data_IF_743067309920
#
_entry.id   IF_743067309920
#
_cell.length_a   1.000
_cell.length_b   1.000
_cell.length_c   1.000
_cell.angle_alpha   90.00
_cell.angle_beta   90.00
_cell.angle_gamma   90.00
#
_symmetry.space_group_name_H-M   'P 1'
#
loop_
_entity.id
_entity.type
_entity.pdbx_description
1 polymer ?
#
# COMPACT_ATOMS: atom_id res chain seq x y z
N UNK A 1 1.81 -4.07 -55.76
CA UNK A 1 2.99 -3.46 -54.49
C UNK A 1 2.39 -1.90 -53.60
N UNK A 2 1.30 -1.70 -53.48
CA UNK A 2 1.10 -1.05 -52.82
C UNK A 2 1.12 -0.32 -51.22
N UNK A 3 2.12 0.79 -51.23
CA UNK A 3 2.84 0.96 -50.35
C UNK A 3 1.76 1.58 -48.81
N UNK A 4 2.66 0.40 -47.94
CA UNK A 4 1.83 0.32 -46.20
C UNK A 4 2.35 1.43 -45.69
N UNK A 5 1.58 3.00 -45.97
CA UNK A 5 2.04 4.35 -44.99
C UNK A 5 0.57 4.43 -44.29
N UNK A 6 0.09 4.78 -43.21
CA UNK A 6 -0.09 5.94 -42.25
C UNK A 6 -1.32 4.74 -41.29
N UNK A 7 -0.38 4.54 -40.46
CA UNK A 7 -1.02 4.58 -39.08
C UNK A 7 -0.22 5.06 -37.72
N UNK A 8 0.79 5.35 -38.17
CA UNK A 8 1.55 6.28 -37.02
C UNK A 8 1.07 7.61 -36.18
N UNK A 9 -0.07 8.40 -37.15
CA UNK A 9 -0.78 9.65 -36.72
C UNK A 9 -1.18 9.67 -35.36
N UNK A 10 -2.07 8.59 -35.46
CA UNK A 10 -3.74 8.76 -34.23
C UNK A 10 -3.32 8.26 -33.18
N UNK A 11 -2.20 7.61 -32.57
CA UNK A 11 -1.65 7.05 -31.46
C UNK A 11 -1.40 8.20 -30.24
N UNK A 12 -1.29 9.50 -30.83
CA UNK A 12 -0.88 10.61 -30.16
C UNK A 12 -1.91 11.45 -29.86
N UNK A 13 -3.27 11.35 -30.36
CA UNK A 13 -5.01 12.02 -29.60
C UNK A 13 -5.44 11.94 -28.75
N UNK A 14 -5.12 10.86 -27.72
CA UNK A 14 -6.18 10.02 -26.77
C UNK A 14 -5.43 10.54 -25.55
N UNK A 15 -6.41 11.28 -24.27
CA UNK A 15 -6.27 11.77 -23.38
C UNK A 15 -6.50 10.73 -22.26
N UNK A 16 -6.16 10.86 -21.15
CA UNK A 16 -6.02 10.04 -20.20
C UNK A 16 -7.75 9.40 -19.87
N UNK A 17 -8.41 8.49 -19.86
CA UNK A 17 -9.70 7.74 -19.59
C UNK A 17 -11.19 8.09 -21.20
N UNK A 18 -10.56 8.72 -22.37
CA UNK A 18 -10.53 7.98 -23.70
C UNK A 18 -11.02 7.00 -24.09
N UNK A 19 -9.71 5.65 -23.47
CA UNK A 19 -10.16 4.32 -23.96
C UNK A 19 -9.86 3.78 -23.10
N UNK A 20 -10.65 2.25 -23.08
CA UNK A 20 -9.78 1.02 -21.86
C UNK A 20 -8.76 0.48 -22.69
N UNK A 21 -7.38 0.69 -21.41
CA UNK A 21 -5.87 0.57 -21.28
C UNK A 21 -5.98 -0.78 -20.67
N UNK A 22 -5.41 -1.53 -21.59
CA UNK A 22 -5.33 -2.90 -21.57
C UNK A 22 -3.81 -3.72 -21.56
N UNK A 23 -3.20 -4.49 -21.12
CA UNK A 23 -1.76 -5.41 -21.75
C UNK A 23 -2.65 -6.13 -22.94
N UNK A 24 -1.77 -6.08 -24.66
CA UNK A 24 -2.63 -6.22 -25.91
C UNK A 24 -1.07 -6.35 -26.81
N UNK A 25 -1.24 -7.14 -28.38
CA UNK A 25 -0.75 -7.19 -29.48
C UNK A 25 -1.34 -6.65 -29.91
N UNK A 26 -0.33 -5.80 -30.67
CA UNK A 26 0.18 -4.66 -30.54
C UNK A 26 0.09 -3.97 -29.65
N UNK A 27 0.69 -3.24 -28.19
CA UNK A 27 0.68 -2.36 -27.42
C UNK A 27 -0.04 -1.21 -27.58
N UNK A 28 -0.48 -0.98 -26.80
CA UNK A 28 -1.45 0.54 -26.83
C UNK A 28 -0.15 1.64 -26.43
N UNK A 29 0.14 2.26 -27.54
CA UNK A 29 0.93 3.65 -27.95
C UNK A 29 0.32 5.14 -27.70
N UNK A 30 0.77 5.95 -26.90
CA UNK A 30 0.25 7.17 -26.50
C UNK A 30 0.23 7.95 -25.26
N UNK A 31 -0.15 9.35 -26.12
CA UNK A 31 0.12 10.05 -24.61
C UNK A 31 -0.90 9.61 -23.50
N UNK A 32 -2.21 9.17 -23.75
CA UNK A 32 -3.00 8.45 -22.67
C UNK A 32 -2.14 7.84 -21.87
N UNK A 33 -1.31 6.46 -22.37
CA UNK A 33 -0.83 5.75 -21.91
C UNK A 33 0.86 6.31 -21.09
N UNK A 34 1.19 7.14 -21.16
CA UNK A 34 2.05 8.29 -20.54
C UNK A 34 1.60 9.29 -19.28
N UNK A 35 0.54 9.28 -19.40
CA UNK A 35 -0.04 10.00 -18.51
C UNK A 35 -0.63 9.20 -17.42
N UNK A 36 -1.47 7.78 -17.53
CA UNK A 36 -1.15 6.69 -16.90
C UNK A 36 -0.28 6.67 -16.44
N UNK A 37 0.69 6.00 -17.15
CA UNK A 37 2.17 6.26 -16.29
C UNK A 37 2.70 6.62 -15.20
N UNK A 38 2.80 8.17 -15.75
CA UNK A 38 2.80 9.06 -14.81
C UNK A 38 2.00 9.19 -13.71
N UNK A 39 0.47 9.10 -13.99
CA UNK A 39 -0.05 8.90 -12.49
C UNK A 39 0.40 7.75 -11.64
N UNK A 40 0.55 6.84 -12.15
CA UNK A 40 0.87 5.38 -11.70
C UNK A 40 2.23 5.54 -10.92
N UNK A 41 3.44 6.55 -11.90
CA UNK A 41 4.77 6.38 -10.94
C UNK A 41 4.28 7.71 -9.53
N UNK A 42 3.46 8.78 -9.58
CA UNK A 42 3.59 9.33 -8.76
C UNK A 42 2.59 9.04 -7.79
N UNK A 43 1.83 7.95 -7.55
CA UNK A 43 0.92 7.45 -7.24
C UNK A 43 1.97 6.37 -6.55
N UNK A 44 2.76 6.33 -6.89
CA UNK A 44 4.18 5.18 -6.60
C UNK A 44 3.62 3.61 -7.20
N UNK A 45 3.27 3.38 -7.87
CA UNK A 45 3.34 2.40 -8.70
C UNK A 45 4.31 2.17 -10.21
N UNK A 46 5.45 2.16 -9.96
CA UNK A 46 6.42 2.30 -10.62
C UNK A 46 5.82 1.19 -11.96
N UNK A 47 6.01 2.35 -13.15
CA UNK A 47 5.82 1.32 -14.44
C UNK A 47 7.38 1.07 -15.15
N UNK A 48 8.68 1.59 -14.37
CA UNK A 48 9.74 1.07 -15.71
C UNK A 48 9.82 2.33 -16.69
N UNK A 49 9.40 3.22 -16.40
CA UNK A 49 9.54 4.33 -17.05
C UNK A 49 7.60 4.85 -18.06
N UNK A 50 7.94 6.22 -17.93
CA UNK A 50 7.08 7.03 -18.83
C UNK A 50 7.20 6.96 -20.49
N UNK A 51 6.85 5.93 -20.78
CA UNK A 51 7.79 5.20 -22.20
C UNK A 51 6.24 5.72 -23.26
N UNK A 52 5.26 5.92 -22.91
CA UNK A 52 4.06 5.74 -23.28
C UNK A 52 3.55 4.60 -24.05
N UNK A 53 4.13 3.40 -23.84
CA UNK A 53 3.82 2.08 -24.14
C UNK A 53 3.26 1.15 -23.15
N UNK A 54 2.14 0.59 -23.48
CA UNK A 54 1.54 -0.13 -22.33
C UNK A 54 1.85 -1.38 -22.21
N UNK A 55 3.21 -1.89 -21.77
CA UNK A 55 3.74 -3.22 -21.57
C UNK A 55 3.47 -3.92 -20.19
N UNK A 56 4.00 -4.74 -19.62
CA UNK A 56 3.46 -5.98 -19.00
C UNK A 56 4.20 -5.19 -17.74
N UNK A 57 4.74 -4.35 -17.76
CA UNK A 57 5.56 -3.53 -16.48
C UNK A 57 4.28 -2.47 -15.96
N UNK A 58 3.90 -1.80 -17.09
CA UNK A 58 2.79 -0.74 -16.93
C UNK A 58 0.84 -1.74 -16.84
N UNK A 59 0.98 -3.04 -17.43
CA UNK A 59 -0.15 -3.88 -16.64
C UNK A 59 0.43 -4.05 -15.38
N UNK A 60 1.25 -4.73 -14.82
CA UNK A 60 1.99 -5.23 -13.27
C UNK A 60 1.94 -4.01 -12.35
N UNK A 61 2.17 -2.70 -12.92
CA UNK A 61 1.95 -1.66 -11.61
C UNK A 61 0.18 -0.70 -11.69
N UNK A 62 -0.56 -1.24 -13.11
CA UNK A 62 -1.91 -0.88 -12.78
C UNK A 62 -3.25 -2.09 -11.58
N UNK A 63 -2.40 -3.39 -12.04
CA UNK A 63 -2.76 -3.93 -11.05
C UNK A 63 -2.72 -3.97 -9.66
N UNK A 64 -1.40 -3.44 -8.97
CA UNK A 64 -1.17 -2.78 -7.96
C UNK A 64 -1.77 -1.63 -7.54
N UNK A 65 -2.13 -1.02 -8.52
CA UNK A 65 -2.90 0.17 -7.97
C UNK A 65 -4.41 -0.27 -8.14
N UNK A 66 -5.31 -0.87 -8.64
CA UNK A 66 -6.20 -1.27 -8.34
C UNK A 66 -6.63 -2.18 -7.34
N UNK A 67 -5.51 -2.94 -6.79
CA UNK A 67 -5.71 -3.83 -5.27
C UNK A 67 -6.08 -2.73 -4.12
N UNK A 68 -4.41 -1.58 -4.25
CA UNK A 68 -4.26 -0.93 -3.38
C UNK A 68 -5.44 0.12 -3.71
N UNK A 69 -6.48 0.26 -4.24
CA UNK A 69 -7.44 1.11 -4.46
C UNK A 69 -8.73 0.31 -3.95
N UNK A 70 -8.93 -0.97 -3.78
CA UNK A 70 -10.10 -1.58 -3.48
C UNK A 70 -10.80 -2.12 -4.62
N UNK A 71 -10.07 -1.63 -5.81
CA UNK A 71 -10.91 -2.01 -7.51
C UNK A 71 -10.05 -3.51 -7.58
N UNK A 72 -10.59 -4.25 -8.53
CA UNK A 72 -11.12 -5.75 -8.86
C UNK A 72 -9.16 -5.40 -9.59
N UNK A 73 -8.20 -6.37 -9.39
CA UNK A 73 -6.87 -6.05 -10.37
C UNK A 73 -6.83 -6.93 -11.52
N UNK A 74 -7.67 -6.23 -12.85
CA UNK A 74 -7.98 -7.03 -13.94
C UNK A 74 -6.85 -6.64 -15.03
N UNK A 75 -6.02 -5.83 -14.32
CA UNK A 75 -4.96 -4.74 -15.45
C UNK A 75 -5.45 -3.91 -16.23
N UNK A 76 -7.23 -3.74 -16.27
CA UNK A 76 -7.63 -2.78 -17.52
C UNK A 76 -7.88 -1.32 -17.00
N UNK A 77 -7.08 -0.45 -17.18
CA UNK A 77 -7.63 1.11 -16.67
C UNK A 77 -8.86 1.49 -17.37
N UNK A 78 -9.78 0.95 -17.18
CA UNK A 78 -11.62 1.63 -17.33
C UNK A 78 -12.38 2.34 -16.45
N UNK A 79 -13.00 3.02 -16.76
CA UNK A 79 -13.93 4.08 -16.04
C UNK A 79 -13.87 3.88 -14.21
N UNK A 80 -13.78 2.70 -13.82
CA UNK A 80 -13.39 2.97 -12.15
C UNK A 80 -11.90 3.48 -12.42
N UNK A 81 -11.13 2.12 -12.91
CA UNK A 81 -9.67 2.74 -12.30
C UNK A 81 -9.58 4.81 -12.78
N UNK A 82 -10.44 5.49 -14.08
CA UNK A 82 -9.68 6.71 -14.19
C UNK A 82 -10.41 7.56 -13.66
N UNK A 83 -11.33 7.37 -12.41
CA UNK A 83 -12.08 8.19 -11.23
C UNK A 83 -11.74 7.49 -10.44
N UNK A 84 -11.47 6.62 -10.07
CA UNK A 84 -10.20 6.61 -8.58
C UNK A 84 -8.69 7.79 -9.18
N UNK A 85 -8.33 7.41 -10.21
CA UNK A 85 -7.22 7.97 -10.35
C UNK A 85 -7.18 9.85 -10.51
N UNK A 86 -8.80 10.25 -10.81
CA UNK A 86 -8.75 11.56 -10.97
C UNK A 86 -9.45 12.21 -9.35
N UNK A 87 -9.98 11.28 -8.96
CA UNK A 87 -10.73 11.58 -7.55
C UNK A 87 -9.08 12.07 -6.69
N UNK A 88 -7.92 10.69 -6.67
CA UNK A 88 -6.19 11.63 -5.77
C UNK A 88 -5.73 12.36 -6.28
N UNK A 89 -5.78 12.68 -7.97
CA UNK A 89 -5.40 13.45 -8.49
C UNK A 89 -5.82 15.21 -8.04
N UNK A 90 -7.32 15.18 -7.42
CA UNK A 90 -7.81 16.46 -6.58
C UNK A 90 -6.93 16.00 -5.49
N UNK A 91 -7.14 14.93 -4.97
CA UNK A 91 -6.86 14.91 -3.08
C UNK A 91 -5.29 15.28 -3.16
N UNK A 92 -4.29 15.44 -4.08
CA UNK A 92 -2.67 15.62 -3.69
C UNK A 92 -2.40 16.99 -4.48
N UNK A 93 -3.36 17.67 -5.62
CA UNK A 93 -2.91 18.78 -5.72
C UNK A 93 -3.01 20.12 -4.91
N UNK A 94 -4.24 19.85 -4.47
CA UNK A 94 -4.69 21.14 -3.36
C UNK A 94 -3.90 21.32 -2.06
N UNK A 95 -2.62 20.44 -2.10
CA UNK A 95 -1.87 20.86 -0.42
C UNK A 95 -0.59 21.76 -1.44
N UNK A 96 -0.68 22.39 -0.18
CA UNK A 96 0.58 24.07 -0.71
C UNK A 96 1.67 22.79 -0.43
N UNK A 97 2.78 22.96 -1.04
CA UNK A 97 4.00 22.56 -1.01
C UNK A 97 4.84 22.80 0.61
N UNK A 98 4.13 22.38 1.20
CA UNK A 98 4.91 22.83 2.61
C UNK A 98 5.65 21.05 3.29
N UNK A 99 7.14 21.19 3.23
CA UNK A 99 7.80 20.92 3.82
C UNK A 99 7.91 19.40 3.79
N UNK A 100 9.08 18.70 3.34
CA UNK A 100 9.44 18.05 3.34
C UNK A 100 9.57 16.65 4.25
N UNK A 101 8.11 16.07 4.26
CA UNK A 101 8.32 15.14 5.05
C UNK A 101 7.50 13.52 4.37
N UNK A 102 8.99 13.15 3.40
CA UNK A 102 9.07 12.23 3.49
C UNK A 102 8.04 10.78 2.72
N UNK A 103 7.72 11.49 1.48
CA UNK A 103 7.21 10.22 0.96
C UNK A 103 8.83 9.48 0.14
N UNK A 104 8.21 8.20 0.76
CA UNK A 104 9.07 7.04 1.03
C UNK A 104 8.92 6.34 -0.32
N UNK A 105 10.05 6.86 -1.15
CA UNK A 105 9.93 6.46 -2.89
C UNK A 105 9.98 4.52 -2.56
N UNK A 106 9.02 4.02 -3.62
CA UNK A 106 8.99 2.12 -3.18
C UNK A 106 10.02 1.72 -3.17
N UNK A 107 11.50 1.92 -3.30
CA UNK A 107 12.49 1.36 -3.76
C UNK A 107 12.51 0.83 -1.88
N UNK A 108 12.91 2.03 -1.13
CA UNK A 108 13.10 2.12 0.36
C UNK A 108 11.78 1.42 1.25
N UNK A 109 10.20 1.27 0.66
CA UNK A 109 9.60 0.64 1.34
C UNK A 109 10.02 -0.80 1.43
N UNK A 110 10.36 -1.11 -0.29
CA UNK A 110 10.51 -2.81 -0.33
C UNK A 110 11.95 -3.17 0.48
N UNK A 111 12.80 -1.69 0.75
CA UNK A 111 13.84 -2.42 1.90
C UNK A 111 13.50 -2.95 3.26
N UNK A 112 12.42 -1.76 3.36
CA UNK A 112 12.18 -1.92 4.77
C UNK A 112 11.41 -3.29 5.10
N UNK A 113 11.11 -3.59 4.47
CA UNK A 113 9.64 -4.81 4.26
C UNK A 113 10.84 -6.13 4.16
N UNK A 114 12.00 -6.19 3.44
CA UNK A 114 12.63 -7.11 3.20
C UNK A 114 13.27 -7.53 4.64
N UNK A 115 13.76 -6.32 5.86
CA UNK A 115 14.88 -6.05 6.29
C UNK A 115 13.87 -6.24 7.90
N UNK A 116 13.34 -6.18 7.82
CA UNK A 116 12.24 -5.94 8.87
C UNK A 116 11.27 -6.87 9.50
N UNK A 117 11.46 -7.98 10.48
CA UNK A 117 10.51 -8.92 10.25
C UNK A 117 9.11 -8.88 11.33
N UNK A 118 8.52 -8.18 11.00
CA UNK A 118 7.12 -7.61 11.57
C UNK A 118 5.73 -9.10 11.56
N UNK A 119 5.42 -9.71 12.45
CA UNK A 119 4.01 -10.75 12.75
C UNK A 119 3.21 -9.86 13.13
N UNK A 120 2.27 -9.64 12.65
CA UNK A 120 0.46 -8.82 12.22
C UNK A 120 -0.67 -10.14 13.12
N UNK A 121 -0.99 -9.45 14.47
CA UNK A 121 -2.12 -10.10 14.40
C UNK A 121 -3.55 -9.66 15.19
N UNK A 122 -4.33 -9.77 14.81
CA UNK A 122 -5.57 -9.40 15.06
C UNK A 122 -6.48 -9.82 16.29
N UNK A 123 -6.87 -8.94 17.42
CA UNK A 123 -7.83 -9.34 18.41
C UNK A 123 -9.42 -9.98 18.33
N UNK A 124 -10.17 -9.43 16.97
CA UNK A 124 -11.19 -9.91 16.73
C UNK A 124 -11.11 -9.70 15.09
N UNK A 125 -12.28 -10.03 14.93
CA UNK A 125 -12.42 -10.00 13.28
C UNK A 125 -12.13 -9.49 12.12
N UNK A 126 -12.81 -7.89 12.50
CA UNK A 126 -11.93 -6.28 12.04
C UNK A 126 -10.73 -6.48 11.78
N UNK A 127 -9.89 -6.65 13.00
CA UNK A 127 -8.55 -6.26 13.25
C UNK A 127 -7.84 -8.06 12.45
N UNK A 128 -8.10 -8.74 12.51
CA UNK A 128 -7.33 -9.92 11.68
C UNK A 128 -7.88 -9.49 10.08
N UNK A 129 -8.90 -8.96 9.77
CA UNK A 129 -8.77 -8.23 8.63
C UNK A 129 -8.04 -7.55 8.27
N UNK A 130 -7.87 -6.72 9.16
CA UNK A 130 -6.67 -5.37 8.53
C UNK A 130 -5.01 -6.10 8.94
N UNK A 131 -5.10 -6.86 9.66
CA UNK A 131 -3.42 -7.92 9.69
C UNK A 131 -3.23 -8.43 8.49
N UNK A 132 -4.83 -9.39 7.86
CA UNK A 132 -4.12 -10.18 6.47
C UNK A 132 -3.93 -8.91 5.62
N UNK A 133 -4.57 -7.87 5.08
CA UNK A 133 -4.92 -7.19 4.17
C UNK A 133 -3.48 -6.26 4.14
N UNK A 134 -2.98 -5.33 5.10
CA UNK A 134 -1.73 -5.70 5.85
C UNK A 134 -0.92 -6.17 4.89
N UNK A 135 -0.39 -7.54 5.87
CA UNK A 135 0.37 -8.67 4.85
C UNK A 135 0.78 -8.79 3.48
N UNK A 136 -0.81 -8.74 2.89
CA UNK A 136 -0.95 -8.61 1.32
C UNK A 136 -0.12 -7.48 0.69
N UNK A 137 -0.62 -6.54 1.31
CA UNK A 137 -0.18 -5.01 0.35
C UNK A 137 1.43 -4.97 0.59
N UNK A 138 2.03 -5.83 1.89
CA UNK A 138 3.42 -5.80 2.06
C UNK A 138 3.89 -6.37 0.98
N UNK A 139 3.07 -8.07 0.54
CA UNK A 139 3.84 -8.88 -0.28
C UNK A 139 3.70 -8.46 -1.24
N UNK A 140 2.71 -8.14 -2.07
CA UNK A 140 2.51 -7.28 -3.04
C UNK A 140 3.14 -5.78 -3.22
N UNK A 141 3.56 -5.08 -2.05
CA UNK A 141 5.45 -4.16 -2.61
C UNK A 141 6.50 -4.88 -3.06
N UNK A 142 6.54 -5.98 -1.48
CA UNK A 142 8.21 -6.47 -1.62
C UNK A 142 7.64 -8.10 -1.92
N UNK A 143 7.85 -9.08 -2.63
CA UNK A 143 7.82 -10.39 -2.37
C UNK A 143 8.49 -11.15 -1.35
N UNK A 144 9.50 -10.16 -0.70
CA UNK A 144 10.30 -10.99 0.13
C UNK A 144 10.18 -9.84 1.65
N UNK A 145 9.16 -9.65 1.61
CA UNK A 145 8.67 -8.75 2.72
C UNK A 145 8.39 -9.95 3.67
N UNK A 146 8.91 -9.51 5.13
CA UNK A 146 8.82 -10.25 6.34
C UNK A 146 8.28 -10.00 6.65
N UNK A 147 6.71 -8.73 6.65
CA UNK A 147 5.97 -8.22 7.31
C UNK A 147 4.86 -9.52 7.21
N UNK A 148 4.11 -10.25 7.59
CA UNK A 148 3.28 -11.31 7.59
C UNK A 148 2.33 -11.30 9.20
N UNK A 149 0.91 -11.76 8.52
CA UNK A 149 0.03 -12.29 9.44
C UNK A 149 0.63 -13.22 10.04
N UNK A 150 -0.13 -13.81 11.34
CA UNK A 150 -0.04 -14.81 12.29
C UNK A 150 -0.46 -16.05 11.67
N UNK A 151 -1.34 -15.22 10.83
CA UNK A 151 -2.23 -16.73 10.28
C UNK A 151 -1.40 -17.51 9.19
N UNK A 152 -0.38 -16.36 8.24
CA UNK A 152 0.57 -17.50 7.48
C UNK A 152 1.49 -17.97 8.10
N UNK A 153 1.50 -17.69 9.53
CA UNK A 153 3.51 -18.57 9.84
C UNK A 153 2.96 -19.73 10.09
N UNK A 154 4.19 -20.64 9.95
CA UNK A 154 3.98 -22.10 9.66
C UNK A 154 4.78 -22.37 11.09
N UNK A 155 5.21 -21.21 11.37
CA UNK A 155 6.48 -21.19 12.98
C UNK A 155 5.93 -20.45 13.67
N UNK A 156 6.30 -20.75 15.38
CA UNK A 156 5.93 -19.72 15.78
C UNK A 156 6.94 -18.37 15.61
N UNK A 157 6.96 -17.40 16.28
CA UNK A 157 7.58 -15.99 16.12
C UNK A 157 8.83 -15.98 16.60
N UNK A 158 10.32 -15.57 16.43
CA UNK A 158 11.11 -15.81 17.02
C UNK A 158 11.40 -14.61 17.57
N UNK A 159 12.72 -14.27 18.39
CA UNK A 159 12.93 -13.30 19.16
C UNK A 159 13.59 -11.83 17.84
N UNK A 160 13.81 -12.64 16.84
CA UNK A 160 14.32 -11.25 15.79
C UNK A 160 12.90 -10.84 15.64
N UNK A 161 11.57 -11.18 15.62
CA UNK A 161 10.35 -10.99 14.97
C UNK A 161 9.77 -9.91 16.02
N UNK A 162 9.59 -8.50 15.76
CA UNK A 162 8.42 -7.76 16.26
C UNK A 162 6.96 -8.27 15.84
N UNK A 163 6.42 -8.30 17.09
CA UNK A 163 4.63 -8.75 17.61
C UNK A 163 4.28 -7.39 17.31
N UNK A 164 3.17 -7.18 16.55
CA UNK A 164 2.36 -6.27 16.20
C UNK A 164 0.85 -6.80 16.22
N UNK A 165 0.65 -6.07 17.89
CA UNK A 165 -1.42 -6.38 17.74
C UNK A 165 -2.07 -5.82 17.44
N UNK A 166 -2.63 -5.54 16.00
CA UNK A 166 -3.99 -4.53 16.29
C UNK A 166 -5.19 -4.78 16.83
N UNK A 167 -5.75 -3.83 17.49
CA UNK A 167 -6.49 -3.50 18.23
C UNK A 167 -7.40 -2.52 18.24
N UNK A 168 -8.92 -2.67 18.74
CA UNK A 168 -9.82 -1.83 18.51
C UNK A 168 -9.33 -0.68 19.89
N UNK A 169 -9.48 0.73 20.11
CA UNK A 169 -9.85 1.62 21.47
C UNK A 169 -9.97 0.89 22.34
N UNK A 170 -10.86 0.27 22.84
CA UNK A 170 -11.14 -0.08 23.86
C UNK A 170 -10.66 -1.64 24.52
N UNK A 171 -9.52 -2.20 23.39
CA UNK A 171 -9.19 -3.49 23.63
C UNK A 171 -8.12 -3.57 25.07
N UNK A 172 -8.32 -3.74 25.96
CA UNK A 172 -6.83 -3.43 27.14
C UNK A 172 -5.70 -4.48 26.58
N UNK A 173 -4.58 -3.72 26.93
CA UNK A 173 -2.81 -4.49 26.07
C UNK A 173 -2.31 -4.53 27.91
N UNK A 174 -2.27 -5.90 28.33
CA UNK A 174 -1.15 -5.44 29.59
C UNK A 174 0.21 -5.94 28.68
N UNK A 175 1.39 -4.95 29.40
CA UNK A 175 2.61 -4.92 29.19
C UNK A 175 3.35 -4.92 28.00
N UNK A 176 2.94 -3.75 27.32
CA UNK A 176 3.37 -4.07 25.95
C UNK A 176 3.10 -1.83 25.30
N UNK A 177 4.02 -1.22 24.66
CA UNK A 177 3.42 -0.37 24.18
C UNK A 177 2.63 -0.34 23.40
N UNK A 178 1.83 0.92 23.55
CA UNK A 178 0.90 0.89 22.92
C UNK A 178 0.52 2.34 21.67
N UNK A 179 0.38 2.47 20.68
CA UNK A 179 0.33 3.23 19.47
C UNK A 179 -1.26 3.97 19.54
N UNK A 180 -1.38 4.87 19.90
CA UNK A 180 -2.44 5.26 19.70
C UNK A 180 -3.18 5.88 18.27
N UNK A 181 -3.93 6.19 17.94
CA UNK A 181 -4.30 6.65 16.70
C UNK A 181 -4.97 8.41 16.68
N UNK A 182 -5.04 8.84 17.46
CA UNK A 182 -5.20 10.39 17.97
C UNK A 182 -4.68 11.06 16.82
N UNK A 183 -3.82 10.93 16.13
CA UNK A 183 -3.42 12.00 15.32
C UNK A 183 -2.46 11.14 13.91
N UNK A 184 -3.17 11.58 13.00
CA UNK A 184 -2.40 10.82 11.82
C UNK A 184 -0.92 11.15 11.58
N UNK A 185 -0.28 12.45 12.25
CA UNK A 185 0.60 13.10 11.96
C UNK A 185 1.75 12.53 12.61
N UNK A 186 1.28 12.13 13.61
CA UNK A 186 2.46 11.87 14.31
C UNK A 186 2.48 10.48 14.74
N UNK A 187 1.68 9.77 13.83
CA UNK A 187 1.45 8.46 14.26
C UNK A 187 2.76 7.43 14.06
N UNK A 188 3.06 7.86 12.61
CA UNK A 188 4.60 6.80 12.42
C UNK A 188 5.88 7.15 14.02
N UNK A 189 5.82 8.19 14.28
CA UNK A 189 6.73 8.87 15.22
C UNK A 189 6.44 8.04 16.39
N UNK A 190 5.29 7.67 16.98
CA UNK A 190 4.96 7.17 18.20
C UNK A 190 5.14 5.39 17.63
N UNK A 191 5.17 5.07 16.49
CA UNK A 191 5.30 3.92 16.20
C UNK A 191 6.58 3.62 16.73
N UNK A 192 7.25 4.32 15.63
CA UNK A 192 9.21 4.25 15.66
C UNK A 192 9.33 3.74 17.64
N UNK A 193 9.20 5.33 18.20
CA UNK A 193 9.45 5.57 19.75
C UNK A 193 8.92 3.95 20.80
N UNK A 194 7.36 3.42 20.22
CA UNK A 194 7.11 2.21 20.85
C UNK A 194 8.13 1.04 20.54
N UNK A 195 8.43 0.85 19.07
CA UNK A 195 9.17 -0.42 18.46
C UNK A 195 10.14 -0.28 19.35
N UNK A 196 10.97 1.22 19.89
CA UNK A 196 12.30 1.35 20.40
C UNK A 196 12.14 0.72 21.68
N UNK A 197 11.53 1.24 22.13
CA UNK A 197 10.84 1.02 23.83
C UNK A 197 10.89 -0.46 23.71
N UNK A 198 9.61 -1.29 23.02
CA UNK A 198 9.64 -2.54 23.38
C UNK A 198 10.61 -3.23 23.12
N UNK A 199 11.60 -2.85 22.07
CA UNK A 199 13.07 -3.58 21.69
C UNK A 199 13.74 -3.50 23.12
N UNK A 200 13.97 -2.77 23.78
CA UNK A 200 14.59 -2.09 25.01
C UNK A 200 14.09 -2.93 26.34
N UNK A 201 13.35 -3.66 26.06
CA UNK A 201 12.13 -4.15 26.97
C UNK A 201 12.62 -5.64 26.86
N UNK A 202 13.36 -6.11 25.96
CA UNK A 202 13.32 -7.62 26.34
C UNK A 202 14.67 -8.10 26.04
N UNK A 203 15.18 -8.73 26.75
CA UNK A 203 16.48 -9.46 26.52
C UNK A 203 16.97 -10.45 25.58
N UNK A 204 16.48 -10.45 24.49
CA UNK A 204 16.54 -11.24 23.12
C UNK A 204 16.26 -12.74 23.32
N UNK A 205 15.47 -13.20 24.44
CA UNK A 205 14.73 -14.20 24.36
C UNK A 205 13.34 -14.70 23.63
N UNK A 206 12.78 -13.35 24.08
CA UNK A 206 11.38 -13.14 22.77
C UNK A 206 11.45 -12.16 22.17
N UNK A 207 10.18 -12.47 21.35
CA UNK A 207 10.09 -11.13 20.41
C UNK A 207 9.65 -9.90 21.50
N UNK A 208 9.65 -8.50 20.69
CA UNK A 208 9.24 -7.38 21.31
C UNK A 208 8.06 -7.20 20.56
N UNK A 209 7.31 -6.61 21.67
CA UNK A 209 5.72 -6.93 21.06
C UNK A 209 5.21 -5.82 21.46
N UNK A 210 4.81 -4.83 20.61
CA UNK A 210 3.67 -3.75 20.25
C UNK A 210 2.29 -3.79 20.28
N UNK A 211 1.57 -3.19 20.84
CA UNK A 211 0.10 -2.57 20.14
C UNK A 211 -0.18 -1.60 19.03
N UNK A 212 -0.66 -1.97 18.23
CA UNK A 212 -1.32 -0.63 17.68
C UNK A 212 -2.84 -0.59 17.32
N UNK A 213 -3.69 0.83 17.55
CA UNK A 213 -4.70 1.13 17.45
C UNK A 213 -5.17 1.71 15.74
N UNK A 214 -6.92 1.09 15.60
CA UNK A 214 -6.80 1.23 14.11
C UNK A 214 -8.42 2.22 14.67
N UNK A 215 -9.30 2.55 13.55
CA UNK A 215 -10.42 2.80 13.96
C UNK A 215 -10.92 1.83 14.07
N UNK A 216 -12.83 2.69 14.75
CA UNK A 216 -13.72 1.95 14.55
C UNK A 216 -14.22 0.75 13.15
N UNK A 217 -15.06 0.22 13.33
CA UNK A 217 -15.67 -0.31 11.62
C UNK A 217 -16.81 0.08 11.79
N UNK A 218 -17.12 0.26 10.47
CA UNK A 218 -18.53 1.37 9.98
C UNK A 218 -19.65 0.57 10.96
N UNK A 219 -20.39 1.07 11.38
CA UNK A 219 -21.54 0.89 12.44
C UNK A 219 -22.48 -0.29 11.43
N UNK A 220 -22.42 -0.29 10.00
CA UNK A 220 -23.94 -0.45 9.30
C UNK A 220 -23.72 -1.53 9.01
N UNK A 221 -21.87 -2.71 9.33
CA UNK A 221 -22.04 -3.81 9.33
C UNK A 221 -22.20 -4.12 7.62
N UNK A 222 -21.94 -3.71 7.04
CA UNK A 222 -22.19 -4.02 5.84
C UNK A 222 -20.54 -4.46 4.85
N UNK A 223 -20.30 -5.72 4.14
CA UNK A 223 -19.36 -6.19 4.48
C UNK A 223 -18.53 -5.32 3.50
N UNK A 224 -19.22 -4.74 2.25
CA UNK A 224 -18.41 -3.82 1.73
C UNK A 224 -17.56 -2.61 2.62
N UNK A 225 -18.43 -1.86 3.34
CA UNK A 225 -17.94 -0.78 4.16
C UNK A 225 -16.64 -1.65 4.55
N UNK A 226 -17.00 -2.53 5.60
CA UNK A 226 -15.97 -3.30 6.46
C UNK A 226 -15.15 -3.68 5.88
N UNK A 227 -15.15 -4.34 3.87
CA UNK A 227 -13.60 -4.77 3.47
C UNK A 227 -12.88 -3.07 3.21
N UNK A 228 -13.23 -2.49 2.62
CA UNK A 228 -12.79 -1.21 2.67
C UNK A 228 -12.28 -0.33 3.63
N UNK A 229 -12.90 -0.62 4.82
CA UNK A 229 -12.04 0.37 6.30
C UNK A 229 -11.14 -0.30 6.65
N UNK A 230 -11.49 -1.70 6.92
CA UNK A 230 -10.18 -2.68 6.96
C UNK A 230 -9.09 -2.30 5.85
N UNK A 231 -8.99 -2.31 4.86
CA UNK A 231 -8.45 -1.91 4.15
C UNK A 231 -7.70 -0.66 3.61
N UNK A 232 -8.30 0.05 3.95
CA UNK A 232 -8.13 1.69 4.50
C UNK A 232 -6.81 1.46 5.92
N UNK A 233 -7.41 1.06 7.05
CA UNK A 233 -6.45 0.84 7.72
C UNK A 233 -5.31 0.31 7.65
N UNK A 234 -4.86 -0.89 6.47
CA UNK A 234 -3.91 -1.54 6.42
C UNK A 234 -2.67 -0.64 5.24
N UNK A 235 -3.68 0.11 4.61
CA UNK A 235 -2.93 1.30 4.24
C UNK A 235 -2.06 2.79 4.82
N UNK A 236 -3.04 2.86 5.40
CA UNK A 236 -2.42 3.83 6.37
C UNK A 236 -1.42 3.43 7.51
N UNK A 237 -1.73 1.86 8.01
CA UNK A 237 -0.38 1.28 8.85
C UNK A 237 0.72 0.84 7.97
N UNK A 238 0.63 0.37 6.66
CA UNK A 238 1.93 -0.09 5.80
C UNK A 238 2.84 1.14 5.76
N UNK A 239 1.92 2.30 5.04
CA UNK A 239 3.08 3.94 5.39
C UNK A 239 3.20 4.16 6.94
N UNK A 240 2.19 4.05 7.87
CA UNK A 240 3.42 4.27 9.20
C UNK A 240 4.36 3.67 9.46
N UNK A 241 4.36 1.72 8.95
CA UNK A 241 5.52 1.17 9.62
C UNK A 241 6.90 0.81 8.55
N UNK A 242 6.47 1.45 7.36
CA UNK A 242 7.82 2.14 6.29
C UNK A 242 8.35 3.24 6.78
N UNK A 243 7.70 4.15 7.39
CA UNK A 243 8.15 5.52 7.93
C UNK A 243 8.93 5.05 9.28
N UNK A 244 8.42 4.63 9.93
CA UNK A 244 8.84 3.99 11.44
C UNK A 244 10.20 3.76 11.45
N UNK A 245 10.33 2.10 10.37
CA UNK A 245 11.28 1.43 10.21
C UNK A 245 12.52 1.78 9.37
N UNK A 246 11.89 2.58 8.23
CA UNK A 246 13.28 3.58 7.59
C UNK A 246 14.20 3.78 8.75
N UNK A 247 14.23 4.72 10.07
CA UNK A 247 15.07 4.81 10.24
C UNK A 247 16.28 4.28 11.64
N UNK A 248 15.60 3.01 11.51
CA UNK A 248 16.31 2.41 12.43
C UNK A 248 17.66 0.98 11.81
#
# INVERSE_FOLDING_TARGET
>A
METIQRQDSESLKYSLGERLLYLRTPHFQGQDVEQLQTALGALGFACGGASGTFDAYTEGALRKFQLNMGLEPDGIAGLKTYDTLKHLHKAWMDKPTLGSSSYIGFARAADVLEHNAVCLFGTDEYTRMVASYLSNLALATNPRSKMLSADILLVPPDSSMLLTQIVQPTTATEGMPRVSDDDPSSYAIRLEAAIGSAKSQVDGSAPARIAVEVAYPPADGSEDNLNQAAHHEAIRLLDAFCIALSQG
#
